data_IF_094596852445
#
_entry.id   IF_094596852445
#
_cell.length_a   1.000
_cell.length_b   1.000
_cell.length_c   1.000
_cell.angle_alpha   90.00
_cell.angle_beta   90.00
_cell.angle_gamma   90.00
#
_symmetry.space_group_name_H-M   'P 1'
#
loop_
_entity.id
_entity.type
_entity.pdbx_description
1 polymer ?
#
# COMPACT_ATOMS: atom_id res chain seq x y z
N UNK A 1 3.00 -17.20 -11.53
CA UNK A 1 2.06 -15.89 -11.25
C UNK A 1 2.76 -15.19 -10.89
N UNK A 2 3.81 -15.19 -9.86
CA UNK A 2 3.89 -13.63 -9.31
C UNK A 2 5.47 -12.69 -10.54
N UNK A 3 6.43 -14.06 -11.25
CA UNK A 3 7.17 -13.10 -12.13
C UNK A 3 6.30 -12.85 -13.27
N UNK A 4 5.39 -12.76 -13.68
CA UNK A 4 4.21 -12.48 -14.92
C UNK A 4 3.67 -11.26 -13.91
N UNK A 5 2.82 -10.83 -12.85
CA UNK A 5 2.69 -10.02 -12.38
C UNK A 5 3.35 -9.24 -12.02
N UNK A 6 5.03 -9.49 -11.75
CA UNK A 6 6.04 -8.23 -11.48
C UNK A 6 6.55 -7.63 -12.76
N UNK A 7 6.61 -8.43 -13.93
CA UNK A 7 6.98 -7.90 -15.27
C UNK A 7 5.38 -6.90 -16.07
N UNK A 8 4.03 -7.20 -15.74
CA UNK A 8 3.29 -6.52 -16.24
C UNK A 8 3.16 -5.06 -15.07
N UNK A 9 3.90 -4.99 -13.94
CA UNK A 9 3.71 -3.83 -12.96
C UNK A 9 4.99 -3.36 -13.68
N UNK A 10 6.08 -3.68 -13.71
CA UNK A 10 7.26 -2.77 -14.37
C UNK A 10 7.04 -2.52 -15.62
N UNK A 11 6.59 -3.29 -16.64
CA UNK A 11 5.86 -2.54 -17.99
C UNK A 11 5.01 -1.50 -18.32
N UNK A 12 4.19 -1.35 -17.18
CA UNK A 12 2.97 -0.36 -16.61
C UNK A 12 2.92 0.59 -16.05
N UNK A 13 3.60 0.62 -15.16
CA UNK A 13 3.66 1.67 -13.78
C UNK A 13 4.70 2.17 -13.81
N UNK A 14 4.92 3.63 -14.63
CA UNK A 14 6.35 4.30 -14.85
C UNK A 14 7.02 4.72 -13.26
N UNK A 15 8.44 4.37 -13.12
CA UNK A 15 8.90 4.93 -12.08
C UNK A 15 9.06 3.98 -10.65
N UNK A 16 8.25 2.32 -11.02
CA UNK A 16 7.82 1.14 -9.98
C UNK A 16 9.38 0.94 -9.55
N UNK A 17 10.06 0.90 -10.06
CA UNK A 17 11.41 -0.38 -9.53
C UNK A 17 12.33 0.78 -9.65
N UNK A 18 12.80 0.46 -8.22
CA UNK A 18 13.78 0.99 -7.42
C UNK A 18 15.03 -0.01 -7.31
N UNK A 19 16.60 0.76 -8.22
CA UNK A 19 17.23 0.05 -8.26
C UNK A 19 18.64 0.56 -7.57
N UNK A 20 19.76 -0.30 -7.64
CA UNK A 20 20.95 0.31 -6.53
C UNK A 20 20.81 0.67 -5.36
N UNK A 21 19.79 0.07 -4.56
CA UNK A 21 19.67 0.05 -3.08
C UNK A 21 20.48 -0.48 -2.19
N UNK A 22 21.29 -1.68 -3.04
CA UNK A 22 21.69 -2.65 -2.44
C UNK A 22 23.10 -2.65 -1.48
N UNK A 23 23.65 -1.21 -1.95
CA UNK A 23 24.62 -1.20 -0.93
C UNK A 23 24.27 -0.41 0.75
N UNK A 24 22.76 0.33 0.67
CA UNK A 24 22.44 0.73 1.92
C UNK A 24 22.27 -0.35 2.84
N UNK A 25 21.69 -1.47 2.51
CA UNK A 25 21.62 -2.77 2.95
C UNK A 25 22.11 -3.22 4.37
N UNK A 26 23.61 -3.14 3.94
CA UNK A 26 24.38 -3.64 5.41
C UNK A 26 24.23 -2.41 6.14
N UNK A 27 23.88 -1.41 6.11
CA UNK A 27 24.07 -0.57 7.33
C UNK A 27 22.99 -0.17 8.15
N UNK A 28 21.59 -1.43 7.75
CA UNK A 28 20.39 -0.96 7.93
C UNK A 28 20.38 -1.86 9.06
N UNK A 29 19.55 -1.78 11.00
CA UNK A 29 19.51 -2.69 11.77
C UNK A 29 17.70 -3.24 11.92
N UNK A 30 17.24 -4.24 11.10
CA UNK A 30 15.63 -4.24 11.73
C UNK A 30 15.65 -5.41 12.53
N UNK A 31 14.25 -5.98 13.23
CA UNK A 31 13.99 -6.72 13.93
C UNK A 31 14.46 -8.31 12.82
N UNK A 32 14.36 -8.08 11.58
CA UNK A 32 14.44 -9.09 10.70
C UNK A 32 14.99 -8.53 9.51
N UNK A 33 16.45 -9.43 9.52
CA UNK A 33 17.41 -9.03 8.66
C UNK A 33 17.09 -8.73 6.96
N UNK A 34 15.79 -9.64 6.87
CA UNK A 34 15.29 -9.79 5.61
C UNK A 34 14.55 -8.35 5.07
N UNK A 35 13.69 -7.48 5.96
CA UNK A 35 12.78 -6.69 5.61
C UNK A 35 14.13 -5.63 5.34
N UNK A 36 15.42 -5.81 5.68
CA UNK A 36 16.36 -4.61 5.06
C UNK A 36 15.85 -3.97 3.74
N UNK A 37 15.89 -4.57 2.89
CA UNK A 37 15.64 -3.81 1.47
C UNK A 37 14.75 -3.06 1.20
N UNK A 38 13.31 -3.23 1.67
CA UNK A 38 12.30 -2.84 1.85
C UNK A 38 12.88 -1.20 1.88
N UNK A 39 13.73 -0.74 3.10
CA UNK A 39 13.63 0.11 3.83
C UNK A 39 15.15 1.06 2.88
N UNK A 40 15.98 -0.22 2.42
CA UNK A 40 17.22 0.64 2.04
C UNK A 40 15.95 0.92 0.42
N UNK A 41 15.23 0.27 -0.25
CA UNK A 41 14.66 0.92 -1.50
C UNK A 41 13.68 2.40 -1.34
N UNK A 42 13.22 2.03 0.00
CA UNK A 42 12.21 3.33 0.78
C UNK A 42 13.41 4.51 0.61
N UNK A 43 14.51 4.51 1.02
CA UNK A 43 15.36 5.96 1.17
C UNK A 43 15.97 5.82 -0.27
N UNK A 44 16.33 4.78 -0.96
CA UNK A 44 16.92 5.30 -2.67
C UNK A 44 15.96 6.16 -3.39
N UNK A 45 14.80 5.61 -3.39
CA UNK A 45 13.55 5.96 -4.17
C UNK A 45 12.75 7.40 -3.46
N UNK A 46 13.50 7.55 -2.31
CA UNK A 46 13.10 8.93 -1.30
C UNK A 46 11.44 9.33 -1.01
N UNK A 47 11.19 8.03 -0.51
CA UNK A 47 9.73 7.45 -0.05
C UNK A 47 9.82 8.12 1.43
N UNK A 48 8.98 8.71 1.76
CA UNK A 48 8.59 9.10 3.42
C UNK A 48 7.67 8.14 4.34
N UNK A 49 7.37 7.08 3.91
CA UNK A 49 6.49 6.12 4.43
C UNK A 49 6.41 4.53 3.94
N UNK A 50 6.46 3.54 4.82
CA UNK A 50 6.65 2.47 3.69
C UNK A 50 4.90 2.16 4.18
N UNK A 51 4.22 1.77 3.64
CA UNK A 51 2.75 0.70 3.71
C UNK A 51 2.26 -0.26 4.19
N UNK A 52 2.35 -0.77 4.96
CA UNK A 52 2.82 -1.79 5.34
C UNK A 52 1.52 -2.83 6.78
N UNK A 53 0.97 -3.60 6.34
CA UNK A 53 0.46 -4.98 7.77
C UNK A 53 0.93 -4.80 8.97
N UNK A 54 3.12 -5.59 8.13
CA UNK A 54 3.67 -5.69 9.78
C UNK A 54 4.29 -4.29 10.32
N UNK A 55 3.50 -3.33 11.17
CA UNK A 55 4.12 -2.65 11.63
C UNK A 55 5.40 -3.19 12.39
N UNK A 56 5.12 -4.18 13.21
CA UNK A 56 6.21 -4.70 13.77
C UNK A 56 7.65 -5.11 13.59
N UNK A 57 7.58 -5.46 12.02
CA UNK A 57 8.93 -5.26 11.59
C UNK A 57 9.74 -4.21 10.97
N UNK A 58 8.74 -2.87 11.14
CA UNK A 58 9.50 -1.46 10.84
C UNK A 58 9.13 -0.59 12.29
N UNK A 59 10.00 -1.31 13.53
CA UNK A 59 9.68 -0.23 14.57
C UNK A 59 10.22 1.37 14.20
N UNK A 60 9.01 2.20 14.39
CA UNK A 60 9.48 3.58 14.90
C UNK A 60 11.15 4.03 15.17
N UNK A 61 11.83 3.37 16.13
CA UNK A 61 12.78 3.75 16.99
C UNK A 61 14.08 3.68 16.09
N UNK A 62 13.84 2.58 14.54
CA UNK A 62 15.08 2.29 13.93
C UNK A 62 14.45 3.31 12.31
N UNK A 63 13.05 3.61 12.30
CA UNK A 63 13.18 3.78 11.20
C UNK A 63 13.41 6.10 11.41
N UNK A 64 12.66 5.92 12.43
CA UNK A 64 12.43 7.94 12.79
C UNK A 64 14.13 8.41 12.72
N UNK A 65 14.66 7.74 12.67
CA UNK A 65 16.30 8.24 12.64
C UNK A 65 16.84 8.21 11.18
N UNK A 66 16.16 7.66 10.18
CA UNK A 66 15.75 7.85 8.95
C UNK A 66 14.67 8.66 8.22
N UNK A 67 14.36 9.67 8.99
CA UNK A 67 12.50 10.11 8.35
C UNK A 67 11.73 9.32 7.76
N UNK A 68 11.69 8.54 7.77
CA UNK A 68 10.98 7.21 7.33
C UNK A 68 9.95 6.87 8.47
N UNK A 69 8.52 6.68 7.94
CA UNK A 69 7.59 5.67 9.12
C UNK A 69 6.76 4.82 8.32
N UNK A 70 6.40 3.91 9.20
CA UNK A 70 5.56 2.77 8.59
C UNK A 70 3.89 3.30 9.29
N UNK A 71 3.41 2.57 8.06
CA UNK A 71 2.02 3.59 8.22
C UNK A 71 0.94 1.97 7.87
N UNK A 72 0.02 2.17 8.38
CA UNK A 72 -1.16 0.82 8.53
C UNK A 72 -1.70 0.89 7.05
N UNK A 73 -2.41 0.12 6.00
CA UNK A 73 -2.66 0.20 4.86
C UNK A 73 -4.54 1.02 4.76
N UNK A 74 -4.81 0.58 5.96
CA UNK A 74 -6.29 1.39 6.07
C UNK A 74 -6.35 2.70 6.63
N UNK A 75 -5.28 3.21 7.81
CA UNK A 75 -4.73 4.30 8.23
C UNK A 75 -4.85 5.22 6.76
N UNK A 76 -3.52 4.49 6.13
CA UNK A 76 -2.99 5.36 4.63
C UNK A 76 -4.48 5.36 3.84
N UNK A 77 -5.20 4.54 3.16
CA UNK A 77 -6.16 4.90 2.91
C UNK A 77 -7.53 5.96 3.47
N UNK A 78 -7.49 5.90 5.01
CA UNK A 78 -8.21 6.77 5.43
C UNK A 78 -8.21 8.38 5.58
N UNK A 79 -6.50 8.78 5.52
CA UNK A 79 -5.80 9.92 5.41
C UNK A 79 -5.69 10.30 3.65
N UNK A 80 -5.60 9.52 2.77
CA UNK A 80 -6.12 9.94 1.52
C UNK A 80 -7.59 9.74 1.23
N UNK A 81 -8.18 9.42 1.74
CA UNK A 81 -9.73 9.68 1.86
C UNK A 81 -10.26 11.11 2.33
N UNK A 82 -9.54 11.50 3.89
CA UNK A 82 -9.81 12.77 3.77
C UNK A 82 -9.45 14.23 3.12
N UNK A 83 -8.01 13.88 2.70
CA UNK A 83 -7.46 14.69 1.88
C UNK A 83 -8.28 15.00 0.51
N UNK A 84 -8.63 13.70 -0.17
CA UNK A 84 -9.72 14.03 -1.13
C UNK A 84 -10.76 12.94 -1.72
N UNK A 85 -11.67 13.01 -0.70
CA UNK A 85 -12.99 11.70 -1.01
C UNK A 85 -13.32 11.16 -2.07
N UNK A 86 -13.13 12.12 -3.49
CA UNK A 86 -14.12 12.16 -4.79
C UNK A 86 -12.56 11.08 -5.15
N UNK A 87 -11.32 11.85 -5.40
CA UNK A 87 -10.43 10.56 -5.72
C UNK A 87 -10.20 9.56 -5.62
N UNK A 88 -10.39 9.23 -4.18
CA UNK A 88 -10.56 7.72 -3.63
C UNK A 88 -11.78 7.08 -3.62
N UNK A 89 -13.20 7.67 -3.91
CA UNK A 89 -14.57 7.36 -4.35
C UNK A 89 -14.04 6.57 -5.85
N UNK A 90 -13.56 7.42 -6.94
CA UNK A 90 -13.05 6.98 -8.04
C UNK A 90 -12.58 6.22 -7.97
N UNK A 91 -11.25 5.85 -7.62
CA UNK A 91 -10.31 4.92 -7.19
C UNK A 91 -11.05 3.92 -7.39
N UNK A 92 -12.17 3.46 -5.90
CA UNK A 92 -12.65 2.16 -5.61
C UNK A 92 -13.59 1.76 -6.72
N UNK A 93 -14.01 2.95 -7.22
CA UNK A 93 -15.58 2.77 -8.10
C UNK A 93 -14.48 1.85 -9.49
N UNK A 94 -13.08 2.16 -9.81
CA UNK A 94 -12.59 1.95 -11.10
C UNK A 94 -11.91 0.20 -10.70
N UNK A 95 -11.30 0.74 -9.46
CA UNK A 95 -10.96 -1.12 -9.10
C UNK A 95 -12.05 -2.08 -8.93
N UNK A 96 -13.23 -2.18 -8.25
CA UNK A 96 -13.82 -3.20 -8.49
C UNK A 96 -14.56 -3.28 -10.12
N UNK A 97 -14.63 -2.46 -10.53
CA UNK A 97 -15.10 -2.13 -12.42
C UNK A 97 -14.16 -3.32 -12.74
N UNK A 98 -13.21 -3.20 -12.65
CA UNK A 98 -11.63 -3.85 -12.91
C UNK A 98 -11.83 -5.37 -13.09
N UNK A 99 -12.72 -5.55 -11.52
CA UNK A 99 -12.39 -7.55 -11.19
C UNK A 99 -13.34 -7.60 -12.32
N UNK A 100 -13.02 -8.82 -12.99
CA UNK A 100 -14.20 -9.14 -14.24
C UNK A 100 -13.77 -10.96 -13.85
N UNK A 101 -13.40 -11.29 -12.98
CA UNK A 101 -13.47 -12.75 -12.45
C UNK A 101 -12.83 -13.17 -11.13
N UNK A 102 -14.20 -13.26 -10.66
CA UNK A 102 -15.40 -12.93 -10.75
C UNK A 102 -15.95 -11.33 -10.68
N UNK A 103 -16.94 -10.98 -11.29
CA UNK A 103 -16.90 -9.61 -11.05
C UNK A 103 -17.62 -9.19 -9.38
N UNK A 104 -17.95 -8.37 -9.35
CA UNK A 104 -18.11 -8.16 -7.80
C UNK A 104 -18.92 -7.01 -7.96
N UNK A 105 -19.99 -7.17 -6.73
CA UNK A 105 -21.49 -6.10 -6.76
C UNK A 105 -20.24 -5.37 -5.65
N UNK A 106 -21.31 -4.14 -5.20
CA UNK A 106 -20.71 -3.31 -4.30
C UNK A 106 -20.35 -3.53 -2.88
N UNK A 107 -21.30 -4.37 -2.42
CA UNK A 107 -21.12 -5.08 -1.22
C UNK A 107 -20.26 -6.31 -1.08
N UNK A 108 -20.22 -7.02 -2.30
CA UNK A 108 -18.96 -8.11 -2.15
C UNK A 108 -17.88 -7.43 -2.39
N UNK A 109 -17.45 -5.94 -2.63
CA UNK A 109 -16.03 -5.68 -2.84
C UNK A 109 -15.97 -5.27 -1.74
N UNK A 110 -16.98 -4.35 -0.49
CA UNK A 110 -16.38 -3.54 0.41
C UNK A 110 -16.63 -4.68 1.31
N UNK A 111 -17.10 -5.95 1.36
CA UNK A 111 -16.74 -7.13 2.02
C UNK A 111 -15.29 -7.67 2.10
N UNK A 112 -14.66 -7.57 1.19
CA UNK A 112 -13.55 -8.26 0.55
C UNK A 112 -12.40 -7.00 1.08
N UNK A 113 -12.38 -6.07 1.07
CA UNK A 113 -11.17 -5.26 1.34
C UNK A 113 -11.54 -5.07 2.60
N UNK A 114 -13.07 -5.43 3.56
CA UNK A 114 -13.50 -5.44 5.28
C UNK A 114 -12.20 -6.59 5.61
N UNK A 115 -12.41 -7.85 4.84
CA UNK A 115 -11.68 -9.14 4.99
C UNK A 115 -10.14 -8.90 4.73
N UNK A 116 -9.59 -7.83 4.35
CA UNK A 116 -8.05 -7.59 3.66
C UNK A 116 -7.92 -6.79 4.65
N UNK A 117 -8.83 -6.64 6.02
CA UNK A 117 -8.14 -5.23 7.14
C UNK A 117 -8.05 -4.33 6.74
N UNK A 118 -9.18 -3.56 5.73
CA UNK A 118 -9.63 -2.37 5.84
C UNK A 118 -10.60 -1.66 5.91
N UNK A 119 -11.01 -2.36 7.79
CA UNK A 119 -12.41 -1.43 8.05
C UNK A 119 -12.96 -0.25 8.19
N UNK A 120 -11.82 0.58 8.59
CA UNK A 120 -12.21 1.78 8.61
C UNK A 120 -12.36 2.75 7.50
N UNK A 121 -11.52 2.38 6.54
CA UNK A 121 -11.45 2.72 5.05
C UNK A 121 -12.92 2.35 4.73
N UNK A 122 -13.53 1.02 4.12
CA UNK A 122 -14.56 0.47 4.56
C UNK A 122 -15.27 1.37 4.72
N UNK A 123 -15.33 1.47 6.25
CA UNK A 123 -16.72 2.56 6.57
C UNK A 123 -16.70 3.89 6.39
N UNK A 124 -15.57 4.68 5.99
CA UNK A 124 -15.61 6.01 5.11
C UNK A 124 -16.21 5.74 3.93
N UNK A 125 -16.37 4.46 2.99
CA UNK A 125 -16.99 4.10 1.86
C UNK A 125 -18.22 3.91 1.84
N UNK A 126 -18.96 3.19 3.01
CA UNK A 126 -20.23 2.68 2.93
C UNK A 126 -21.53 4.17 2.48
N UNK A 127 -21.13 5.45 3.08
CA UNK A 127 -21.93 6.51 2.67
C UNK A 127 -22.11 6.54 1.00
N UNK A 128 -21.31 5.77 0.02
CA UNK A 128 -21.44 6.49 -1.14
C UNK A 128 -21.22 4.74 -2.01
N UNK A 129 -21.83 3.86 -1.51
CA UNK A 129 -22.34 2.78 -2.03
C UNK A 129 -22.57 3.08 -3.19
N UNK A 130 -23.80 3.91 -3.83
CA UNK A 130 -24.11 3.65 -5.13
C UNK A 130 -23.52 4.65 -6.21
N UNK A 131 -22.21 5.02 -5.48
CA UNK A 131 -20.87 5.66 -6.68
C UNK A 131 -20.11 5.20 -7.27
N UNK A 132 -20.03 3.22 -5.93
CA UNK A 132 -18.91 2.44 -6.26
C UNK A 132 -19.19 1.40 -7.79
#
# INVERSE_FOLDING_TARGET
MLERTKQLINENVPDCLIEGYEPLIKGLTLPDMNDRHVVAAALKGHAEAIITFNLKDFPESELNILELSAIHPDEFLCDMFELDPSSCIKAAQQQRSSLKNPAMTVSEFLNCLQKQKLPVFVSKLRPFELML
#
